data_IF_233778212686
#
_entry.id   IF_233778212686
#
_cell.length_a   1.000
_cell.length_b   1.000
_cell.length_c   1.000
_cell.angle_alpha   90.00
_cell.angle_beta   90.00
_cell.angle_gamma   90.00
#
_symmetry.space_group_name_H-M   'P 1'
#
loop_
_entity.id
_entity.type
_entity.pdbx_description
1 polymer ?
#
# COMPACT_ATOMS: atom_id res chain seq x y z
N UNK A 1 9.85 6.87 -6.28
CA UNK A 1 8.52 7.26 -7.00
C UNK A 1 8.10 8.04 -5.95
N UNK A 2 7.52 9.45 -6.02
CA UNK A 2 6.92 10.21 -5.20
C UNK A 2 5.78 10.57 -5.91
N UNK A 3 4.23 11.11 -5.03
CA UNK A 3 3.33 11.25 -4.85
C UNK A 3 2.77 12.97 -6.00
N UNK A 4 1.81 13.32 -6.55
CA UNK A 4 2.02 14.34 -7.30
C UNK A 4 1.74 15.77 -6.36
N UNK A 5 1.43 15.64 -5.38
CA UNK A 5 1.14 16.46 -4.07
C UNK A 5 2.89 16.73 -3.26
N UNK A 6 3.09 15.31 -3.16
CA UNK A 6 4.65 15.14 -2.67
C UNK A 6 5.56 16.41 -3.57
N UNK A 7 5.80 16.27 -4.84
CA UNK A 7 6.61 16.78 -5.79
C UNK A 7 6.01 18.24 -6.02
N UNK A 8 4.73 18.34 -6.31
CA UNK A 8 4.54 19.88 -6.29
C UNK A 8 4.75 20.91 -5.00
N UNK A 9 4.82 20.15 -3.43
CA UNK A 9 5.29 20.67 -2.64
C UNK A 9 6.88 21.23 -2.48
N UNK A 10 7.40 20.05 -2.82
CA UNK A 10 8.99 20.22 -2.98
C UNK A 10 9.68 20.47 -3.61
N UNK A 11 9.34 20.23 -4.70
CA UNK A 11 9.45 21.08 -6.37
C UNK A 11 8.95 22.01 -6.97
N UNK A 12 8.21 22.99 -6.97
CA UNK A 12 6.82 23.60 -7.30
C UNK A 12 7.19 24.38 -8.35
N UNK A 13 8.36 24.17 -9.17
CA UNK A 13 8.33 25.11 -10.26
C UNK A 13 9.97 24.76 -11.25
N UNK A 14 10.03 23.13 -10.31
CA UNK A 14 10.98 22.33 -11.19
C UNK A 14 10.90 20.93 -11.33
N UNK A 15 11.94 21.09 -12.23
CA UNK A 15 11.51 18.90 -12.52
C UNK A 15 12.32 18.15 -11.30
N UNK A 16 11.52 17.28 -10.67
CA UNK A 16 11.95 16.51 -9.42
C UNK A 16 12.35 15.11 -10.10
N UNK A 17 12.53 15.16 -11.14
CA UNK A 17 13.34 13.60 -11.78
C UNK A 17 15.10 14.26 -11.54
N UNK A 18 15.56 13.16 -10.94
CA UNK A 18 17.01 12.77 -10.37
C UNK A 18 17.34 13.78 -9.50
N UNK A 19 16.68 14.46 -8.77
CA UNK A 19 16.72 15.22 -7.22
C UNK A 19 16.79 14.29 -6.10
N UNK A 20 17.32 14.92 -5.73
CA UNK A 20 17.23 13.71 -4.20
C UNK A 20 16.01 14.66 -2.93
N UNK A 21 15.65 13.71 -2.79
CA UNK A 21 14.60 13.85 -1.24
C UNK A 21 15.23 13.03 0.26
N UNK A 22 14.98 13.86 1.32
CA UNK A 22 15.68 12.97 2.31
C UNK A 22 14.56 12.51 3.26
N UNK A 23 14.07 11.15 3.13
CA UNK A 23 12.78 10.60 3.71
C UNK A 23 13.96 10.22 4.86
N UNK A 24 13.59 10.31 6.69
CA UNK A 24 14.03 10.08 7.68
C UNK A 24 15.25 9.82 7.93
N UNK A 25 16.05 11.00 7.18
CA UNK A 25 17.44 11.09 7.70
C UNK A 25 18.26 10.54 6.01
N UNK A 26 17.49 9.42 5.59
CA UNK A 26 18.08 8.78 4.27
C UNK A 26 17.77 9.86 2.91
N UNK A 27 19.32 10.09 1.69
CA UNK A 27 18.86 10.50 0.83
C UNK A 27 18.65 9.69 -0.24
N UNK A 28 17.43 10.14 -0.90
CA UNK A 28 16.46 9.39 -2.41
C UNK A 28 16.84 9.73 -2.87
N UNK A 29 16.91 9.16 -4.20
CA UNK A 29 16.83 9.89 -5.80
C UNK A 29 15.23 9.25 -6.59
N UNK A 30 14.76 11.04 -6.57
CA UNK A 30 13.58 10.78 -7.17
C UNK A 30 13.26 9.91 -8.59
N UNK A 31 12.99 9.11 -8.98
CA UNK A 31 13.18 8.41 -10.57
C UNK A 31 11.28 8.34 -11.20
N UNK A 32 10.70 9.17 -10.27
CA UNK A 32 9.21 9.27 -11.16
C UNK A 32 8.35 9.69 -10.04
N UNK A 33 7.34 10.27 -10.91
CA UNK A 33 5.92 11.40 -10.11
C UNK A 33 4.80 11.06 -10.55
N UNK A 34 3.87 10.35 -9.65
CA UNK A 34 2.77 9.94 -10.08
C UNK A 34 1.85 11.14 -10.76
N UNK A 35 1.08 10.29 -11.74
CA UNK A 35 -0.17 11.27 -12.44
C UNK A 35 -0.86 11.75 -11.28
N UNK A 36 -1.38 12.97 -10.92
CA UNK A 36 -2.48 13.29 -10.42
C UNK A 36 -3.63 12.39 -10.43
N UNK A 37 -3.94 11.58 -8.91
CA UNK A 37 -5.42 10.74 -9.23
C UNK A 37 -6.45 11.26 -8.25
N UNK A 38 -5.80 12.17 -7.15
CA UNK A 38 -7.41 12.79 -6.23
C UNK A 38 -7.18 12.07 -4.88
N UNK A 39 -8.22 12.26 -4.17
CA UNK A 39 -8.38 11.66 -2.78
C UNK A 39 -9.67 10.98 -2.74
N UNK A 40 -9.45 9.59 -2.87
CA UNK A 40 -10.31 8.26 -2.52
C UNK A 40 -11.37 8.85 -1.29
N UNK A 41 -12.75 9.12 -1.80
CA UNK A 41 -13.58 9.29 -0.10
C UNK A 41 -12.85 10.32 0.93
N UNK A 42 -11.78 11.18 0.63
CA UNK A 42 -10.80 11.58 1.65
C UNK A 42 -10.23 11.02 2.54
N UNK A 43 -10.63 9.44 1.94
CA UNK A 43 -9.64 8.64 3.09
C UNK A 43 -8.70 7.94 2.88
N UNK A 44 -8.00 8.06 1.49
CA UNK A 44 -6.74 8.05 1.09
C UNK A 44 -5.97 8.72 0.09
N UNK A 45 -4.85 9.04 -0.18
CA UNK A 45 -4.55 9.98 -1.69
C UNK A 45 -3.27 9.09 -1.91
N UNK A 46 -3.60 8.87 -3.40
CA UNK A 46 -1.87 8.55 -3.59
C UNK A 46 -1.24 9.71 -3.92
N UNK A 47 -1.62 10.55 -4.40
CA UNK A 47 -0.64 12.00 -4.25
C UNK A 47 0.14 11.91 -3.36
N UNK A 48 -0.27 11.84 -2.15
CA UNK A 48 0.40 12.22 -0.83
C UNK A 48 1.61 11.20 -0.07
N UNK A 49 2.35 10.21 -1.64
CA UNK A 49 2.72 8.77 -1.20
C UNK A 49 4.11 8.55 -1.72
N UNK A 50 4.80 8.07 -1.01
CA UNK A 50 6.34 7.91 -1.31
C UNK A 50 6.39 6.54 -1.70
N UNK A 51 7.16 6.07 -2.73
CA UNK A 51 6.70 4.11 -3.21
C UNK A 51 8.75 3.98 -3.61
N UNK A 52 8.84 3.50 -2.96
CA UNK A 52 10.48 2.95 -2.45
C UNK A 52 10.15 1.09 -3.42
N UNK A 53 11.48 0.63 -3.60
CA UNK A 53 11.78 -0.86 -3.36
C UNK A 53 11.89 -1.13 -2.42
N UNK A 54 10.75 -2.63 -1.79
CA UNK A 54 11.46 -3.29 -0.81
C UNK A 54 12.34 -3.27 0.46
N UNK A 55 12.98 -3.85 -0.58
CA UNK A 55 14.70 -3.99 -0.14
C UNK A 55 15.41 -2.59 0.42
N UNK A 56 15.16 -1.69 -0.42
CA UNK A 56 15.86 0.00 0.43
C UNK A 56 15.34 0.26 1.38
N UNK A 57 13.56 -0.10 1.71
CA UNK A 57 12.91 0.34 2.54
C UNK A 57 13.26 -0.77 3.93
N UNK A 58 14.07 -2.11 4.06
CA UNK A 58 13.61 -2.90 5.08
C UNK A 58 15.57 -2.58 5.29
N UNK A 59 16.46 -1.74 4.13
CA UNK A 59 17.98 -1.59 4.32
C UNK A 59 17.81 -0.46 5.87
N UNK A 60 16.70 0.61 5.50
CA UNK A 60 16.64 1.72 6.09
C UNK A 60 15.90 2.00 7.27
N UNK A 61 14.58 1.54 6.93
CA UNK A 61 13.59 1.52 7.74
C UNK A 61 13.10 -0.15 8.56
N UNK A 62 12.94 0.49 10.10
CA UNK A 62 12.18 -0.93 10.90
C UNK A 62 10.72 -1.08 10.71
N UNK A 63 10.87 -2.54 10.19
CA UNK A 63 9.38 -2.94 9.96
C UNK A 63 8.79 -3.09 11.18
N UNK A 64 8.41 -1.63 12.12
CA UNK A 64 7.56 -1.91 13.03
C UNK A 64 6.26 -1.59 12.07
N UNK A 65 6.02 -1.10 11.26
CA UNK A 65 4.58 -0.68 10.78
C UNK A 65 3.66 -2.16 10.11
N UNK A 66 2.65 -1.63 10.63
CA UNK A 66 1.21 -2.40 9.98
C UNK A 66 1.51 -2.57 8.11
N UNK A 67 1.62 -3.73 7.72
CA UNK A 67 1.67 -3.86 6.51
C UNK A 67 0.62 -4.83 5.77
N UNK A 68 0.10 -4.01 4.91
CA UNK A 68 -0.62 -4.46 4.12
C UNK A 68 -0.08 -5.75 2.68
N UNK A 69 -1.22 -6.50 2.36
CA UNK A 69 -0.16 -7.73 1.11
C UNK A 69 -1.66 -7.44 0.41
N UNK A 70 -1.24 -6.74 -0.82
CA UNK A 70 -2.22 -6.82 -2.55
C UNK A 70 -2.03 -8.36 -3.21
N UNK A 71 -3.43 -8.77 -3.13
CA UNK A 71 -3.13 -9.91 -4.08
C UNK A 71 -4.11 -10.10 -5.37
N UNK A 72 -4.09 -10.05 -6.28
CA UNK A 72 -4.47 -9.92 -7.22
C UNK A 72 -4.82 -11.43 -8.24
N UNK A 73 -6.03 -12.11 -7.81
CA UNK A 73 -6.64 -13.40 -8.28
C UNK A 73 -6.76 -12.87 -9.93
N UNK A 74 -6.95 -13.91 -10.52
CA UNK A 74 -6.78 -14.26 -11.93
C UNK A 74 -7.99 -13.93 -12.76
N UNK A 75 -8.94 -15.18 -11.69
CA UNK A 75 -10.09 -16.00 -12.12
C UNK A 75 -11.04 -15.35 -11.10
N UNK A 76 -11.81 -14.65 -11.23
CA UNK A 76 -12.91 -13.57 -9.86
C UNK A 76 -13.96 -15.06 -10.17
N UNK A 77 -14.08 -15.95 -10.64
CA UNK A 77 -14.82 -17.06 -9.91
C UNK A 77 -14.15 -17.41 -8.53
N UNK A 78 -13.12 -17.36 -8.73
CA UNK A 78 -12.18 -17.94 -7.77
C UNK A 78 -12.56 -17.47 -6.14
N UNK A 79 -12.89 -16.82 -6.13
CA UNK A 79 -12.76 -15.63 -5.15
C UNK A 79 -12.38 -16.02 -3.77
N UNK A 80 -13.81 -16.63 -3.34
CA UNK A 80 -14.57 -17.34 -2.07
C UNK A 80 -13.31 -18.19 -1.75
N UNK A 81 -12.75 -18.89 -2.97
CA UNK A 81 -11.72 -20.17 -2.86
C UNK A 81 -10.48 -19.98 -2.18
N UNK A 82 -10.19 -18.46 -3.22
CA UNK A 82 -8.72 -17.79 -2.75
C UNK A 82 -8.60 -17.20 -1.16
N UNK A 83 -9.92 -16.91 -0.87
CA UNK A 83 -9.50 -15.80 0.39
C UNK A 83 -9.59 -17.51 1.87
N UNK A 84 -10.25 -18.34 1.43
CA UNK A 84 -10.21 -19.50 2.23
C UNK A 84 -8.60 -20.15 2.05
N UNK A 85 -7.93 -20.23 1.00
CA UNK A 85 -6.63 -20.09 0.60
C UNK A 85 -5.34 -19.43 1.20
N UNK A 86 -5.68 -18.00 1.41
CA UNK A 86 -5.53 -17.12 1.81
C UNK A 86 -5.32 -17.00 3.34
N UNK A 87 -6.42 -17.22 4.18
CA UNK A 87 -6.79 -17.47 5.06
C UNK A 87 -5.71 -18.36 6.17
N UNK A 88 -5.61 -19.83 5.56
CA UNK A 88 -4.58 -20.80 5.77
C UNK A 88 -3.58 -20.25 5.93
N UNK A 89 -2.94 -19.86 4.80
CA UNK A 89 -1.75 -19.23 4.90
C UNK A 89 -1.34 -18.22 5.19
N UNK A 90 -1.88 -17.60 5.82
CA UNK A 90 -1.64 -16.12 6.56
C UNK A 90 -1.69 -16.80 8.02
N UNK A 91 -2.60 -17.60 8.28
CA UNK A 91 -2.42 -18.28 10.00
C UNK A 91 -0.95 -19.06 9.99
N UNK A 92 -0.50 -19.51 8.69
CA UNK A 92 0.57 -20.65 8.80
C UNK A 92 1.84 -19.32 9.24
N UNK A 93 1.76 -18.25 8.37
CA UNK A 93 2.64 -16.93 8.35
C UNK A 93 2.84 -16.86 9.82
N UNK A 94 1.81 -16.33 10.18
CA UNK A 94 1.91 -15.88 11.76
C UNK A 94 1.70 -16.35 12.87
N UNK A 95 2.12 -18.17 12.31
CA UNK A 95 2.11 -18.91 13.36
C UNK A 95 0.75 -19.37 13.90
N UNK A 96 -0.60 -18.78 14.05
CA UNK A 96 -1.35 -18.99 14.22
C UNK A 96 -1.80 -20.38 14.88
N UNK A 97 -2.05 -21.43 15.85
CA UNK A 97 -2.78 -22.34 16.18
C UNK A 97 -4.17 -22.55 15.81
N UNK A 98 -4.62 -23.61 15.50
CA UNK A 98 -6.19 -23.80 15.76
C UNK A 98 -7.02 -23.17 16.35
N UNK A 99 -6.50 -23.18 17.55
CA UNK A 99 -7.56 -22.63 18.65
C UNK A 99 -7.74 -21.27 18.38
N UNK A 100 -6.77 -20.72 18.04
CA UNK A 100 -6.55 -18.97 18.12
C UNK A 100 -7.36 -18.11 17.42
N UNK A 101 -7.76 -17.07 17.27
CA UNK A 101 -8.62 -16.55 16.30
C UNK A 101 -7.39 -15.33 15.23
N UNK A 102 -7.87 -15.35 14.13
CA UNK A 102 -7.19 -14.37 13.57
C UNK A 102 -6.87 -13.01 14.09
N UNK A 103 -5.65 -12.67 13.66
CA UNK A 103 -5.04 -11.35 14.38
C UNK A 103 -4.83 -10.28 12.91
N UNK A 104 -5.29 -10.23 11.83
CA UNK A 104 -5.34 -10.24 11.00
C UNK A 104 -6.72 -10.19 9.95
N UNK A 105 -6.81 -9.21 9.19
CA UNK A 105 -7.99 -9.62 8.02
C UNK A 105 -7.47 -9.38 6.32
N UNK A 106 -8.90 -9.87 5.90
CA UNK A 106 -8.69 -10.16 4.25
C UNK A 106 -9.74 -9.05 4.03
N UNK A 107 -9.83 -8.36 3.41
CA UNK A 107 -10.42 -7.25 2.89
C UNK A 107 -10.36 -7.59 1.34
N UNK A 108 -11.74 -7.69 1.14
CA UNK A 108 -12.58 -8.13 -0.33
C UNK A 108 -12.56 -6.30 -1.06
N UNK A 109 -12.90 -5.94 -2.37
CA UNK A 109 -13.14 -4.56 -3.23
C UNK A 109 -14.63 -4.53 -2.73
N UNK A 110 -15.37 -5.46 -2.65
CA UNK A 110 -16.80 -5.86 -2.32
C UNK A 110 -16.50 -5.14 -0.75
N UNK A 111 -16.48 -5.13 -0.02
CA UNK A 111 -16.46 -4.17 1.54
C UNK A 111 -16.50 -3.10 1.24
N UNK A 112 -16.02 -2.51 0.33
CA UNK A 112 -15.96 -0.57 -0.36
C UNK A 112 -17.29 -0.98 -0.99
N UNK A 113 -17.70 -1.82 -2.24
CA UNK A 113 -19.44 -1.12 -2.26
C UNK A 113 -20.25 -0.71 -1.14
N UNK A 114 -20.63 -1.34 -0.33
CA UNK A 114 -21.45 -1.32 0.63
C UNK A 114 -21.11 -0.27 1.28
N UNK A 115 -20.40 0.52 1.16
CA UNK A 115 -20.01 1.87 2.16
C UNK A 115 -20.13 2.76 0.88
N UNK A 116 -20.07 2.62 -0.72
CA UNK A 116 -20.58 3.40 -1.55
C UNK A 116 -21.77 3.25 -2.17
N UNK A 117 -23.16 2.17 -1.53
CA UNK A 117 -24.18 2.29 -1.77
C UNK A 117 -25.03 3.11 -1.04
N UNK A 118 -25.53 4.66 -1.39
CA UNK A 118 -26.47 5.32 -0.11
C UNK A 118 -27.97 4.49 -0.27
N UNK A 119 -28.11 4.36 0.91
CA UNK A 119 -29.29 3.78 1.11
C UNK A 119 -30.32 4.74 0.29
#
# INVERSE_FOLDING_TARGET
>A
MIGYDVADALFPSENPIDKSVLINGQLFKVVGVNTRQGTFLGLFSWDSIVAMPLAAFNKYFSAKSDSDVRVKVKDKTKLAEAKDELTGLMRRVRGLPPEKKDDFSINEQQAFKSTLDPV
#
